data_IF_075746309908
#
_entry.id   IF_075746309908
#
_cell.length_a   1.000
_cell.length_b   1.000
_cell.length_c   1.000
_cell.angle_alpha   90.00
_cell.angle_beta   90.00
_cell.angle_gamma   90.00
#
_symmetry.space_group_name_H-M   'P 1'
#
loop_
_entity.id
_entity.type
_entity.pdbx_description
1 polymer ?
#
# COMPACT_ATOMS: atom_id res chain seq x y z
N UNK A 1 29.08 33.16 -1.47
CA UNK A 1 28.84 32.28 -2.02
C UNK A 1 28.99 30.99 -1.67
N UNK A 2 29.75 30.61 -0.52
CA UNK A 2 29.66 29.17 0.48
C UNK A 2 28.49 29.55 1.21
N UNK A 3 28.21 31.07 1.98
CA UNK A 3 27.28 31.01 2.29
C UNK A 3 25.88 30.81 2.35
N UNK A 4 25.13 31.10 0.91
CA UNK A 4 24.43 30.90 0.30
C UNK A 4 24.08 29.50 -0.08
N UNK A 5 24.90 28.87 -0.20
CA UNK A 5 24.68 27.21 -0.18
C UNK A 5 24.93 26.21 0.44
N UNK A 6 25.54 27.07 1.93
CA UNK A 6 25.11 26.26 2.77
C UNK A 6 23.41 26.26 3.53
N UNK A 7 23.43 27.61 3.33
CA UNK A 7 22.20 28.22 3.63
C UNK A 7 20.98 27.34 3.32
N UNK A 8 21.31 26.79 1.71
CA UNK A 8 20.24 26.11 0.92
C UNK A 8 20.22 24.47 1.30
N UNK A 9 21.18 24.18 1.70
CA UNK A 9 21.37 22.79 1.77
C UNK A 9 20.95 22.89 3.62
N UNK A 10 21.05 23.80 4.28
CA UNK A 10 20.39 23.55 5.75
C UNK A 10 18.70 23.57 5.33
N UNK A 11 18.16 24.67 4.39
CA UNK A 11 16.82 24.72 4.33
C UNK A 11 16.14 23.64 4.09
N UNK A 12 16.91 22.12 3.10
CA UNK A 12 16.55 21.48 2.19
C UNK A 12 16.59 20.31 3.14
N UNK A 13 17.44 20.27 4.01
CA UNK A 13 17.19 18.92 4.91
C UNK A 13 16.28 19.08 6.10
N UNK A 14 15.96 20.48 6.80
CA UNK A 14 14.90 20.91 7.38
C UNK A 14 13.53 20.55 6.85
N UNK A 15 13.55 20.75 5.41
CA UNK A 15 11.79 20.52 4.56
C UNK A 15 11.76 18.89 4.84
N UNK A 16 13.07 18.53 4.80
CA UNK A 16 12.88 16.59 4.57
C UNK A 16 12.16 16.46 5.91
N UNK A 17 12.65 16.88 7.22
CA UNK A 17 12.88 16.56 8.24
C UNK A 17 11.36 16.56 9.06
N UNK A 18 10.78 17.87 7.80
CA UNK A 18 9.51 18.37 8.50
C UNK A 18 8.55 17.09 8.07
N UNK A 19 8.81 17.01 6.56
CA UNK A 19 7.71 16.02 5.83
C UNK A 19 7.91 14.84 6.57
N UNK A 20 8.61 14.42 6.88
CA UNK A 20 9.31 12.93 7.07
C UNK A 20 8.08 12.72 8.62
N UNK A 21 8.20 13.91 9.49
CA UNK A 21 7.70 13.75 11.07
C UNK A 21 6.18 13.72 10.55
N UNK A 22 5.52 15.11 9.31
CA UNK A 22 3.83 15.17 8.99
C UNK A 22 3.57 13.42 9.21
N UNK A 23 4.38 12.63 7.91
CA UNK A 23 3.89 11.18 7.45
C UNK A 23 4.31 10.73 8.38
N UNK A 24 5.34 10.50 9.39
CA UNK A 24 5.01 9.20 10.53
C UNK A 24 4.05 9.84 11.59
N UNK A 25 3.78 10.94 12.12
CA UNK A 25 2.96 11.42 12.66
C UNK A 25 1.28 10.66 11.78
N UNK A 26 0.74 10.58 9.85
CA UNK A 26 0.28 10.67 9.71
C UNK A 26 -0.34 9.03 9.91
N UNK A 27 0.56 8.03 9.68
CA UNK A 27 1.06 6.82 9.93
C UNK A 27 0.60 6.23 11.48
N UNK A 28 1.12 7.27 12.59
CA UNK A 28 0.84 6.68 13.53
C UNK A 28 -0.57 6.79 14.43
N UNK A 29 -1.16 7.94 13.42
CA UNK A 29 -2.63 8.16 13.63
C UNK A 29 -3.18 7.12 13.42
N UNK A 30 -3.21 6.64 12.04
CA UNK A 30 -3.61 5.62 11.11
C UNK A 30 -4.16 4.55 11.94
N UNK A 31 -2.70 3.99 12.66
CA UNK A 31 -2.71 2.89 13.48
C UNK A 31 -3.42 2.97 14.73
N UNK A 32 -3.54 4.09 15.56
CA UNK A 32 -4.36 4.53 16.87
C UNK A 32 -6.38 4.42 16.53
N UNK A 33 -6.08 4.56 15.06
CA UNK A 33 -8.18 4.72 14.85
C UNK A 33 -8.14 3.53 14.76
N UNK A 34 -7.37 2.55 14.09
CA UNK A 34 -7.82 1.30 13.27
C UNK A 34 -7.89 0.17 14.13
N UNK A 35 -6.76 0.43 15.53
CA UNK A 35 -6.53 -0.70 16.18
C UNK A 35 -7.77 -1.51 17.10
N UNK A 36 -8.48 -0.86 17.42
CA UNK A 36 -9.64 -2.26 17.85
C UNK A 36 -9.99 -3.04 16.56
N UNK A 37 -10.69 -2.27 14.95
CA UNK A 37 -10.78 -3.35 14.30
C UNK A 37 -9.28 -4.48 13.92
N UNK A 38 -8.24 -4.41 14.27
CA UNK A 38 -6.99 -4.89 13.91
C UNK A 38 -7.32 -6.20 14.96
N UNK A 39 -7.52 -5.84 16.70
CA UNK A 39 -7.52 -6.48 17.34
C UNK A 39 -8.86 -7.74 17.39
N UNK A 40 -9.70 -7.34 16.62
CA UNK A 40 -11.28 -8.11 16.28
C UNK A 40 -10.96 -9.13 15.08
N UNK A 41 -10.16 -8.77 13.75
CA UNK A 41 -10.54 -9.12 12.56
C UNK A 41 -8.89 -9.58 12.67
N UNK A 42 -7.90 -8.94 12.57
CA UNK A 42 -6.90 -9.43 12.16
C UNK A 42 -5.90 -10.81 13.53
N UNK A 43 -5.67 -10.25 14.58
CA UNK A 43 -5.17 -11.11 15.52
C UNK A 43 -5.59 -12.44 15.79
N UNK A 44 -6.65 -12.67 15.78
CA UNK A 44 -7.73 -14.20 15.81
C UNK A 44 -6.82 -15.26 14.63
N UNK A 45 -6.66 -14.09 13.21
CA UNK A 45 -6.19 -15.42 12.40
C UNK A 45 -5.26 -16.10 12.78
N UNK A 46 -5.26 -17.51 12.08
CA UNK A 46 -4.01 -18.66 12.62
C UNK A 46 -2.77 -18.07 11.51
N UNK A 47 -2.02 -18.37 12.46
CA UNK A 47 -0.46 -17.64 12.28
C UNK A 47 0.08 -17.83 10.43
N UNK A 48 -0.41 -18.80 10.03
CA UNK A 48 -0.45 -19.56 8.94
C UNK A 48 -0.48 -18.81 7.45
N UNK A 49 -2.22 -17.51 8.31
CA UNK A 49 -2.79 -17.19 6.83
C UNK A 49 -1.25 -16.18 5.98
N UNK A 50 -1.27 -16.03 5.22
CA UNK A 50 -0.23 -14.68 4.39
C UNK A 50 -0.46 -13.43 4.88
N UNK A 51 -1.88 -13.26 4.24
CA UNK A 51 -2.55 -11.78 4.62
C UNK A 51 -2.37 -11.42 5.63
N UNK A 52 -1.99 -12.43 7.46
CA UNK A 52 -1.60 -11.57 8.38
C UNK A 52 -0.14 -11.01 8.30
N UNK A 53 0.76 -11.55 7.80
CA UNK A 53 1.95 -11.13 7.48
C UNK A 53 2.18 -10.06 6.85
N UNK A 54 1.13 -9.71 5.38
CA UNK A 54 0.98 -9.02 4.38
C UNK A 54 0.75 -7.71 5.00
N UNK A 55 -0.27 -7.85 6.29
CA UNK A 55 -0.75 -6.81 7.15
C UNK A 55 0.30 -6.29 8.35
N UNK A 56 0.87 -6.94 8.57
CA UNK A 56 2.17 -6.94 9.69
C UNK A 56 3.28 -6.19 8.93
N UNK A 57 3.79 -6.13 7.56
CA UNK A 57 4.49 -6.02 6.70
C UNK A 57 4.00 -4.44 6.33
N UNK A 58 3.07 -4.43 5.65
CA UNK A 58 2.29 -2.67 5.19
C UNK A 58 2.48 -1.88 6.95
N UNK A 59 1.96 -2.45 7.71
CA UNK A 59 1.93 -1.74 8.94
C UNK A 59 2.88 -1.52 10.23
N UNK A 60 3.11 -2.49 10.35
CA UNK A 60 4.11 -2.17 11.61
C UNK A 60 5.36 -1.76 10.93
N UNK A 61 5.84 -2.95 9.96
CA UNK A 61 7.23 -2.72 10.06
C UNK A 61 8.06 -1.74 8.50
N UNK A 62 6.70 -1.00 8.22
CA UNK A 62 7.00 0.51 7.31
C UNK A 62 6.87 1.54 8.34
N UNK A 63 6.33 1.21 9.46
CA UNK A 63 6.37 2.61 10.48
C UNK A 63 7.24 1.94 11.06
N UNK A 64 7.86 0.87 11.45
CA UNK A 64 9.58 0.98 12.30
C UNK A 64 10.24 1.51 11.27
N UNK A 65 10.24 1.67 9.99
CA UNK A 65 11.32 2.15 9.25
C UNK A 65 10.84 3.33 8.92
N UNK A 66 10.01 4.16 8.78
CA UNK A 66 9.74 4.99 9.50
C UNK A 66 10.23 6.35 10.64
N UNK A 67 10.26 5.30 11.75
CA UNK A 67 10.69 5.75 12.82
C UNK A 67 12.26 5.20 12.65
N UNK A 68 13.13 4.82 12.00
CA UNK A 68 14.33 4.74 11.98
C UNK A 68 14.75 6.04 11.45
N UNK A 69 14.71 5.76 10.20
CA UNK A 69 15.07 6.99 9.45
C UNK A 69 14.35 8.62 9.99
N UNK A 70 13.29 8.82 10.26
CA UNK A 70 13.43 9.92 11.48
C UNK A 70 14.24 9.74 12.13
N UNK A 71 15.12 9.69 13.24
CA UNK A 71 15.39 9.27 13.95
C UNK A 71 16.92 9.50 13.42
N UNK A 72 17.30 8.45 12.51
CA UNK A 72 18.52 9.14 11.21
C UNK A 72 18.73 10.22 10.91
N UNK A 73 17.66 10.96 10.67
CA UNK A 73 17.84 12.24 10.22
C UNK A 73 17.58 13.36 11.29
N UNK A 74 17.14 12.85 12.34
CA UNK A 74 17.77 13.88 13.70
C UNK A 74 19.16 14.24 13.91
N UNK A 75 20.04 12.48 13.56
CA UNK A 75 21.12 12.54 14.28
C UNK A 75 22.29 12.95 12.97
N UNK A 76 21.88 13.46 11.65
CA UNK A 76 22.48 13.68 10.56
C UNK A 76 23.05 14.75 10.82
N UNK A 77 22.31 16.05 11.25
CA UNK A 77 23.26 17.77 11.27
C UNK A 77 24.10 16.99 12.93
N UNK A 78 24.61 16.46 13.22
CA UNK A 78 25.30 16.30 14.43
C UNK A 78 26.70 15.66 13.82
N UNK A 79 26.57 15.24 13.06
CA UNK A 79 27.70 14.27 12.03
C UNK A 79 28.78 15.07 11.61
N UNK A 80 29.93 15.56 12.18
CA UNK A 80 31.08 16.55 11.38
C UNK A 80 30.87 16.46 9.92
N UNK A 81 30.78 15.32 9.01
CA UNK A 81 30.67 15.32 8.12
C UNK A 81 30.11 13.55 8.00
N UNK A 82 28.42 13.81 7.09
CA UNK A 82 27.99 12.73 7.22
C UNK A 82 28.60 12.43 5.91
N UNK A 83 28.99 10.96 5.73
CA UNK A 83 29.61 10.45 5.39
C UNK A 83 28.51 9.69 3.87
N UNK A 84 28.97 10.73 2.82
CA UNK A 84 27.76 10.65 1.20
C UNK A 84 27.26 8.87 1.29
N UNK A 85 27.80 8.05 1.71
CA UNK A 85 27.52 6.57 1.87
C UNK A 85 26.39 6.19 2.56
N UNK A 86 26.41 7.01 3.68
CA UNK A 86 25.25 6.86 4.98
C UNK A 86 23.59 7.23 4.27
N UNK A 87 23.78 8.26 3.79
CA UNK A 87 22.61 8.91 3.18
C UNK A 87 21.94 8.30 1.59
N UNK A 88 23.66 7.90 1.11
CA UNK A 88 23.31 6.75 -0.07
C UNK A 88 22.64 5.54 0.47
N UNK A 89 22.98 5.08 1.47
CA UNK A 89 22.09 3.57 2.07
C UNK A 89 21.03 3.77 2.28
N UNK A 90 20.56 4.69 3.30
CA UNK A 90 19.22 5.22 3.76
C UNK A 90 18.26 5.50 2.21
N UNK A 91 18.80 6.52 1.23
CA UNK A 91 17.82 6.32 0.10
C UNK A 91 17.64 5.19 -0.79
N UNK A 92 18.78 4.13 -0.77
CA UNK A 92 18.64 2.93 -1.29
C UNK A 92 17.62 2.14 -0.27
N UNK A 93 18.08 2.03 0.68
CA UNK A 93 16.92 1.38 1.31
C UNK A 93 15.21 1.81 1.03
N UNK A 94 15.19 3.23 1.20
CA UNK A 94 13.75 3.37 1.14
C UNK A 94 13.40 3.18 0.17
N UNK A 95 13.63 3.45 -1.25
CA UNK A 95 13.38 3.08 -2.75
C UNK A 95 13.03 1.86 -2.81
N UNK A 96 14.01 1.25 -2.25
CA UNK A 96 13.92 -0.58 -2.47
C UNK A 96 12.51 -1.15 -1.81
N UNK A 97 12.04 -0.03 -0.50
CA UNK A 97 10.83 -0.34 0.57
C UNK A 97 10.01 0.05 -0.17
N UNK A 98 9.76 0.97 -0.69
CA UNK A 98 8.45 1.77 -1.33
C UNK A 98 8.43 0.72 -2.63
N UNK A 99 9.37 0.15 -3.25
CA UNK A 99 9.01 -0.54 -4.71
C UNK A 99 8.51 -2.05 -3.75
N UNK A 100 9.25 -2.55 -2.77
CA UNK A 100 8.70 -4.01 -2.36
C UNK A 100 7.04 -3.59 -1.71
N UNK A 101 6.58 -2.13 -1.19
CA UNK A 101 4.88 -1.95 -0.86
C UNK A 101 4.72 -1.66 -1.92
N UNK A 102 4.93 -1.10 -2.68
CA UNK A 102 4.19 -1.04 -4.43
C UNK A 102 3.50 -2.85 -4.54
N UNK A 103 4.73 -3.61 -5.01
CA UNK A 103 4.57 -4.55 -5.21
C UNK A 103 3.56 -5.32 -4.46
N UNK A 104 3.61 -5.73 -3.37
CA UNK A 104 2.68 -5.79 -1.76
C UNK A 104 1.33 -5.82 -2.42
N UNK A 105 1.22 -4.71 -2.30
CA UNK A 105 -0.23 -3.84 -2.66
C UNK A 105 -0.57 -3.72 -4.03
N UNK A 106 -0.28 -4.21 -4.92
CA UNK A 106 -0.38 -4.47 -6.21
C UNK A 106 -0.61 -5.93 -6.36
N UNK A 107 -0.15 -6.73 -5.60
CA UNK A 107 -0.35 -8.38 -5.33
C UNK A 107 -1.86 -8.28 -4.66
N UNK A 108 -2.22 -7.55 -3.14
CA UNK A 108 -3.18 -7.57 -2.95
C UNK A 108 -4.54 -7.02 -3.49
N UNK A 109 -4.09 -6.44 -4.74
CA UNK A 109 -5.40 -5.41 -5.02
C UNK A 109 -5.55 -6.62 -6.46
N UNK A 110 -4.83 -7.37 -7.21
CA UNK A 110 -4.79 -8.43 -8.23
C UNK A 110 -5.46 -9.86 -7.58
N UNK A 111 -4.75 -10.15 -6.74
CA UNK A 111 -5.14 -11.05 -6.04
C UNK A 111 -7.29 -10.89 -5.37
N UNK A 112 -7.56 -9.56 -5.15
CA UNK A 112 -9.25 -9.31 -5.09
C UNK A 112 -9.72 -9.65 -6.14
N UNK A 113 -9.22 -9.00 -7.42
CA UNK A 113 -10.05 -9.20 -8.85
C UNK A 113 -9.79 -10.36 -9.29
N UNK A 114 -9.15 -11.02 -8.76
CA UNK A 114 -9.31 -12.53 -9.30
C UNK A 114 -9.62 -13.22 -8.21
N UNK A 115 -10.30 -13.30 -7.38
CA UNK A 115 -11.55 -13.92 -6.60
C UNK A 115 -12.87 -13.31 -6.91
N UNK A 116 -12.58 -11.93 -7.56
CA UNK A 116 -13.91 -11.39 -8.04
C UNK A 116 -14.27 -11.66 -8.95
N UNK A 117 -13.18 -12.54 -10.26
CA UNK A 117 -13.91 -13.47 -11.42
C UNK A 117 -14.14 -14.64 -11.47
N UNK A 118 -14.12 -15.04 -9.94
CA UNK A 118 -14.39 -16.51 -9.97
C UNK A 118 -13.56 -17.49 -10.47
N UNK A 119 -11.98 -16.80 -9.86
CA UNK A 119 -10.62 -18.01 -9.78
C UNK A 119 -10.45 -18.07 -11.24
N UNK A 120 -10.82 -17.02 -12.95
CA UNK A 120 -11.05 -17.59 -13.99
C UNK A 120 -9.49 -17.43 -14.46
N UNK A 121 -8.69 -18.95 -14.89
CA UNK A 121 -7.52 -18.88 -15.55
C UNK A 121 -7.16 -17.99 -16.56
N UNK A 122 -7.97 -17.00 -17.39
CA UNK A 122 -7.29 -16.13 -18.00
C UNK A 122 -7.26 -14.71 -17.48
N UNK A 123 -8.23 -14.54 -16.10
CA UNK A 123 -8.14 -13.25 -15.39
C UNK A 123 -6.34 -13.40 -14.50
N UNK A 124 -6.05 -14.88 -14.01
CA UNK A 124 -5.13 -14.68 -13.69
C UNK A 124 -3.91 -15.09 -14.61
N UNK A 125 -3.87 -15.19 -15.96
CA UNK A 125 -2.64 -14.84 -16.75
C UNK A 125 -2.50 -13.64 -16.93
N UNK A 126 -3.59 -12.77 -17.16
CA UNK A 126 -3.77 -11.24 -17.65
C UNK A 126 -2.84 -10.09 -16.01
N UNK A 127 -3.52 -10.90 -15.05
CA UNK A 127 -3.30 -10.12 -13.93
C UNK A 127 -1.10 -10.73 -13.91
N UNK A 128 -0.99 -11.68 -14.54
CA UNK A 128 0.25 -12.29 -13.92
C UNK A 128 1.24 -11.85 -14.87
N UNK A 129 0.50 -11.58 -16.17
CA UNK A 129 1.08 -10.28 -17.24
C UNK A 129 1.70 -8.88 -17.06
N UNK A 130 0.65 -8.60 -16.22
CA UNK A 130 0.82 -7.06 -15.61
C UNK A 130 1.76 -7.41 -14.97
N UNK A 131 1.96 -7.96 -13.85
CA UNK A 131 2.91 -7.82 -12.39
C UNK A 131 4.34 -8.03 -13.15
N UNK A 132 4.48 -9.16 -14.18
CA UNK A 132 5.63 -9.58 -14.46
C UNK A 132 6.41 -7.93 -15.26
N UNK A 133 5.54 -8.22 -15.88
CA UNK A 133 5.89 -6.12 -16.84
C UNK A 133 6.21 -5.73 -15.91
N UNK A 134 5.26 -5.29 -14.86
CA UNK A 134 6.46 -4.34 -13.85
C UNK A 134 7.65 -4.26 -13.13
N UNK A 135 7.87 -5.80 -13.03
CA UNK A 135 9.04 -6.17 -12.60
C UNK A 135 10.28 -6.50 -13.38
N UNK A 136 9.91 -6.50 -14.69
CA UNK A 136 10.73 -6.59 -15.35
C UNK A 136 11.39 -5.08 -15.90
N UNK A 137 10.57 -4.38 -15.59
CA UNK A 137 10.79 -2.39 -15.61
C UNK A 137 11.34 -1.86 -14.44
N UNK A 138 11.08 -2.89 -13.58
CA UNK A 138 11.96 -2.14 -11.88
C UNK A 138 13.42 -2.87 -11.96
N UNK A 139 13.63 -3.41 -12.72
CA UNK A 139 15.31 -3.57 -12.66
C UNK A 139 16.13 -2.57 -13.46
N UNK A 140 15.53 -2.08 -14.41
CA UNK A 140 16.73 -1.15 -14.90
C UNK A 140 16.34 0.28 -14.72
N UNK A 141 15.17 0.56 -13.68
CA UNK A 141 15.29 1.50 -13.14
C UNK A 141 16.24 1.49 -11.60
N UNK A 142 16.17 0.76 -11.27
CA UNK A 142 17.21 0.45 -9.57
C UNK A 142 18.37 0.48 -9.91
N UNK A 143 18.63 -0.37 -11.31
CA UNK A 143 19.87 -0.13 -11.66
C UNK A 143 20.40 1.35 -11.62
N UNK A 144 19.60 2.30 -12.66
CA UNK A 144 19.98 3.78 -13.07
C UNK A 144 19.51 4.92 -11.97
N UNK A 145 18.66 4.40 -10.97
CA UNK A 145 18.50 4.85 -9.93
C UNK A 145 19.73 4.91 -9.14
N UNK A 146 20.70 3.51 -9.05
CA UNK A 146 21.73 3.57 -8.28
C UNK A 146 23.21 4.12 -9.13
N UNK A 147 23.31 4.68 -10.16
CA UNK A 147 24.01 4.88 -10.82
C UNK A 147 24.06 6.53 -10.47
N UNK A 148 22.98 6.91 -10.87
CA UNK A 148 22.54 8.55 -11.04
C UNK A 148 23.31 9.00 -9.35
N UNK A 149 22.72 8.22 -8.34
CA UNK A 149 23.36 8.34 -6.91
C UNK A 149 24.50 8.23 -6.32
N UNK A 150 25.51 7.37 -7.09
CA UNK A 150 26.85 7.09 -6.89
C UNK A 150 27.71 8.00 -7.68
N UNK A 151 26.97 8.64 -8.81
CA UNK A 151 27.62 9.79 -9.88
C UNK A 151 27.40 11.26 -8.85
N UNK A 152 26.45 11.67 -7.88
CA UNK A 152 26.38 12.52 -7.06
C UNK A 152 25.14 13.35 -7.48
N UNK A 153 24.33 12.80 -8.65
CA UNK A 153 23.19 13.63 -8.81
C UNK A 153 21.75 13.30 -8.01
N UNK A 154 21.80 13.23 -6.98
CA UNK A 154 20.98 13.15 -6.11
C UNK A 154 18.82 13.43 -6.28
N UNK A 155 19.08 13.93 -7.11
CA UNK A 155 18.11 14.86 -7.03
C UNK A 155 17.23 14.84 -9.00
N UNK A 156 17.47 14.21 -9.61
CA UNK A 156 16.95 14.18 -10.96
C UNK A 156 16.17 12.50 -11.14
N UNK A 157 15.45 12.49 -11.63
CA UNK A 157 14.47 11.59 -11.66
C UNK A 157 14.99 11.25 -13.10
N UNK A 158 15.66 9.75 -12.71
CA UNK A 158 15.81 9.14 -14.15
C UNK A 158 15.01 8.97 -15.04
N UNK A 159 14.79 8.56 -16.54
CA UNK A 159 13.83 8.58 -18.06
C UNK A 159 13.13 7.42 -17.21
N UNK A 160 13.78 6.17 -16.77
CA UNK A 160 13.37 4.95 -16.69
C UNK A 160 12.65 4.73 -15.10
N UNK A 161 12.93 6.03 -14.43
CA UNK A 161 11.40 6.01 -13.04
C UNK A 161 10.44 6.63 -13.47
N UNK A 162 10.24 7.46 -15.05
CA UNK A 162 9.63 8.01 -15.46
C UNK A 162 8.71 6.59 -15.86
N UNK A 163 9.41 6.25 -16.46
CA UNK A 163 8.90 4.79 -17.47
C UNK A 163 8.16 3.86 -16.63
N UNK A 164 8.70 3.28 -15.20
CA UNK A 164 8.23 2.74 -14.42
C UNK A 164 6.86 3.22 -14.00
N UNK A 165 6.94 4.31 -13.20
CA UNK A 165 5.88 5.07 -12.81
C UNK A 165 4.55 4.89 -13.77
N UNK A 166 4.67 4.92 -15.26
CA UNK A 166 3.81 5.51 -15.96
C UNK A 166 3.31 3.68 -15.90
N UNK A 167 3.68 3.07 -16.45
CA UNK A 167 3.84 1.31 -16.65
C UNK A 167 2.80 1.13 -14.40
N UNK A 168 3.18 1.49 -13.85
CA UNK A 168 2.73 1.17 -12.56
C UNK A 168 1.03 2.12 -12.46
N UNK A 169 1.06 3.07 -13.20
CA UNK A 169 -0.10 4.00 -13.57
C UNK A 169 -1.14 2.98 -14.53
N UNK A 170 -0.88 2.27 -15.34
CA UNK A 170 -1.33 1.43 -16.52
C UNK A 170 -1.73 0.08 -15.32
N UNK A 171 -1.34 -0.62 -14.69
CA UNK A 171 -1.87 -1.47 -13.73
C UNK A 171 -3.00 -1.12 -13.05
N UNK A 172 -2.17 -0.14 -12.21
CA UNK A 172 -3.45 0.37 -11.39
C UNK A 172 -4.47 0.56 -11.76
N UNK A 173 -4.66 1.68 -12.86
CA UNK A 173 -5.70 1.38 -13.97
C UNK A 173 -6.54 0.39 -14.55
N UNK A 174 -5.87 -0.27 -14.61
CA UNK A 174 -6.48 -1.81 -15.43
C UNK A 174 -6.87 -2.70 -13.90
N UNK A 175 -6.41 -2.72 -13.37
CA UNK A 175 -6.88 -3.53 -12.04
C UNK A 175 -8.26 -2.83 -11.27
N UNK A 176 -8.78 -1.14 -11.17
CA UNK A 176 -9.84 -0.62 -10.99
C UNK A 176 -10.83 -0.49 -12.26
N UNK A 177 -10.24 -1.12 -13.47
CA UNK A 177 -11.27 -0.87 -14.39
C UNK A 177 -11.45 -2.36 -14.26
N UNK A 178 -11.17 -3.33 -14.36
CA UNK A 178 -11.22 -4.62 -14.26
C UNK A 178 -12.55 -4.86 -12.27
N UNK A 179 -12.19 -3.78 -11.55
CA UNK A 179 -13.02 -4.20 -10.42
C UNK A 179 -14.25 -3.56 -10.87
N UNK A 180 -14.32 -2.08 -11.37
CA UNK A 180 -15.83 -1.56 -11.55
C UNK A 180 -16.30 -2.23 -12.48
N UNK A 181 -16.08 -2.82 -13.42
CA UNK A 181 -16.28 -3.80 -14.68
C UNK A 181 -17.40 -5.10 -14.08
N UNK A 182 -16.56 -5.91 -13.47
CA UNK A 182 -17.33 -6.22 -12.32
C UNK A 182 -18.36 -5.78 -11.60
N UNK A 183 -18.43 -4.89 -10.86
CA UNK A 183 -19.34 -4.35 -9.77
C UNK A 183 -20.65 -4.13 -11.15
N UNK A 184 -20.53 -3.61 -12.04
CA UNK A 184 -21.99 -3.50 -13.00
C UNK A 184 -22.27 -4.75 -13.38
N UNK A 185 -21.05 -5.60 -13.91
CA UNK A 185 -21.86 -6.92 -14.44
C UNK A 185 -22.66 -7.54 -13.28
N UNK A 186 -22.36 -6.93 -12.16
CA UNK A 186 -23.32 -8.08 -10.71
C UNK A 186 -25.08 -7.13 -10.35
N UNK A 187 -25.26 -6.38 -10.95
CA UNK A 187 -26.71 -6.54 -10.81
C UNK A 187 -27.49 -7.03 -10.80
N UNK A 188 -27.78 -7.74 -11.28
CA UNK A 188 -28.84 -9.17 -10.66
C UNK A 188 -28.53 -9.71 -9.72
N UNK A 189 -27.38 -9.50 -8.84
CA UNK A 189 -27.00 -10.13 -7.47
C UNK A 189 -28.30 -10.00 -6.51
N UNK A 190 -28.14 -10.63 -5.58
CA UNK A 190 -28.64 -10.65 -4.19
C UNK A 190 -28.18 -9.38 -3.57
N UNK A 191 -29.08 -8.40 -2.72
CA UNK A 191 -28.51 -7.48 -2.08
C UNK A 191 -27.15 -7.39 -1.21
N UNK A 192 -27.25 -8.22 -0.26
CA UNK A 192 -25.62 -9.02 0.25
C UNK A 192 -24.59 -8.72 -0.38
N UNK A 193 -24.88 -9.55 -1.59
CA UNK A 193 -23.58 -9.55 -2.17
C UNK A 193 -23.07 -8.34 -3.38
N UNK A 194 -24.21 -7.53 -3.12
CA UNK A 194 -24.02 -6.15 -3.89
C UNK A 194 -23.73 -5.41 -3.00
N UNK A 195 -23.84 -5.01 -2.17
CA UNK A 195 -23.10 -4.75 -0.80
C UNK A 195 -21.67 -4.83 -0.57
N UNK A 196 -21.41 -6.22 -0.55
CA UNK A 196 -20.22 -6.80 -0.34
C UNK A 196 -18.68 -6.13 -1.29
N UNK A 197 -19.67 -6.33 -2.41
CA UNK A 197 -18.87 -5.63 -4.29
C UNK A 197 -18.30 -4.54 -3.58
N UNK A 198 -19.87 -3.84 -3.62
CA UNK A 198 -19.83 -1.88 -3.48
C UNK A 198 -18.59 -1.62 -2.35
N UNK A 199 -18.71 -2.13 -1.57
CA UNK A 199 -17.37 -1.71 -0.51
C UNK A 199 -16.01 -2.01 -0.74
N UNK A 200 -16.09 -3.50 -1.01
CA UNK A 200 -14.78 -3.34 -1.70
C UNK A 200 -14.60 -2.72 -3.24
N UNK A 201 -15.45 -2.63 -4.15
CA UNK A 201 -15.06 -1.70 -4.97
C UNK A 201 -14.00 -0.21 -4.70
N UNK A 202 -15.18 0.48 -3.46
CA UNK A 202 -15.14 1.51 -2.74
C UNK A 202 -13.35 1.93 -2.60
N UNK A 203 -13.26 1.15 -1.10
CA UNK A 203 -11.82 0.80 -1.32
C UNK A 203 -10.84 0.53 -1.87
N UNK A 204 -10.74 -0.37 -2.84
CA UNK A 204 -9.66 -0.15 -3.92
C UNK A 204 -9.75 0.98 -4.75
N UNK A 205 -10.92 1.43 -5.17
CA UNK A 205 -11.13 3.04 -5.93
C UNK A 205 -10.66 4.08 -5.04
N UNK A 206 -10.59 4.40 -3.45
CA UNK A 206 -9.75 5.38 -2.66
C UNK A 206 -8.21 4.96 -2.71
N UNK A 207 -8.09 3.80 -2.83
CA UNK A 207 -6.58 3.47 -2.53
C UNK A 207 -6.01 3.95 -4.20
N UNK A 208 -6.38 3.08 -4.75
CA UNK A 208 -6.03 3.86 -6.21
C UNK A 208 -6.30 5.28 -6.72
N UNK A 209 -7.02 5.62 -5.94
CA UNK A 209 -7.09 7.52 -6.07
C UNK A 209 -5.71 8.00 -5.05
N UNK A 210 -5.75 7.34 -4.28
CA UNK A 210 -4.17 7.82 -3.67
C UNK A 210 -2.93 7.68 -3.91
N UNK A 211 -2.83 6.62 -4.74
CA UNK A 211 -1.60 6.22 -5.55
C UNK A 211 -1.25 6.88 -6.83
N UNK A 212 -2.88 7.18 -7.75
CA UNK A 212 -2.42 8.28 -9.07
C UNK A 212 -2.21 9.80 -8.26
N UNK A 213 -2.58 9.96 -7.35
CA UNK A 213 -2.14 11.34 -6.90
C UNK A 213 -0.78 11.54 -6.30
N UNK A 214 -0.29 10.13 -5.54
CA UNK A 214 1.02 10.49 -5.24
C UNK A 214 1.82 10.36 -6.67
N UNK A 215 1.86 9.22 -7.42
CA UNK A 215 2.23 9.25 -8.84
C UNK A 215 2.38 10.80 -9.99
N UNK A 216 0.95 11.48 -9.61
CA UNK A 216 1.26 12.25 -10.52
C UNK A 216 1.55 13.90 -9.30
N UNK A 217 2.05 13.60 -8.28
CA UNK A 217 2.76 14.59 -7.49
C UNK A 217 4.56 14.53 -7.90
N UNK A 218 4.21 12.84 -7.84
CA UNK A 218 5.93 13.16 -8.75
C UNK A 218 6.26 12.94 -9.66
N UNK A 219 5.13 13.09 -10.91
CA UNK A 219 5.86 13.97 -12.21
C UNK A 219 5.88 15.78 -12.27
N UNK A 220 4.64 16.16 -11.41
CA UNK A 220 4.99 17.02 -11.07
C UNK A 220 6.28 18.40 -10.67
N UNK A 221 6.86 17.08 -9.44
CA UNK A 221 7.86 17.35 -8.53
C UNK A 221 9.42 17.03 -9.05
N UNK A 222 9.14 16.89 -9.98
CA UNK A 222 10.51 16.14 -11.60
C UNK A 222 10.71 17.56 -12.31
N UNK A 223 9.74 18.69 -12.54
CA UNK A 223 9.75 19.48 -13.04
C UNK A 223 9.96 20.56 -12.05
N UNK A 224 9.97 20.54 -10.64
CA UNK A 224 10.56 21.97 -9.88
C UNK A 224 12.13 21.83 -9.38
N UNK A 225 12.37 22.43 -9.48
CA UNK A 225 14.06 22.85 -9.57
C UNK A 225 14.26 22.27 -7.52
N UNK A 226 13.99 22.91 -7.20
CA UNK A 226 13.98 23.48 -5.82
C UNK A 226 12.67 22.02 -4.89
N UNK A 227 12.67 21.02 -5.14
CA UNK A 227 11.72 20.05 -4.43
C UNK A 227 12.72 18.82 -4.40
N UNK A 228 12.68 18.28 -3.27
CA UNK A 228 13.57 17.15 -3.11
C UNK A 228 12.83 15.97 -3.03
N UNK A 229 13.17 15.17 -3.83
CA UNK A 229 12.44 13.52 -4.57
C UNK A 229 12.01 13.04 -3.16
N UNK A 230 13.44 12.89 -2.28
CA UNK A 230 13.19 12.06 -0.95
C UNK A 230 11.94 12.74 -0.08
N UNK A 231 11.30 13.51 -0.13
CA UNK A 231 10.11 13.88 0.39
C UNK A 231 8.78 13.20 -0.42
N UNK A 232 8.82 12.35 -1.42
CA UNK A 232 7.75 11.65 -2.15
C UNK A 232 8.14 10.20 -1.23
N UNK A 233 9.02 10.28 -1.31
CA UNK A 233 9.29 8.31 -0.29
C UNK A 233 8.86 8.55 0.90
N UNK A 234 8.97 9.00 1.49
CA UNK A 234 8.31 9.07 3.11
C UNK A 234 6.64 9.02 2.59
N UNK A 235 5.86 9.84 1.89
CA UNK A 235 4.68 10.33 1.32
C UNK A 235 4.28 8.70 0.95
N UNK A 236 5.16 8.44 -0.39
CA UNK A 236 4.74 6.84 -0.95
C UNK A 236 4.64 6.03 0.44
N UNK A 237 5.63 5.42 1.62
CA UNK A 237 5.27 4.57 2.34
C UNK A 237 4.48 4.82 3.25
N UNK A 238 3.88 5.80 3.56
CA UNK A 238 2.67 6.48 4.48
C UNK A 238 1.28 6.09 3.61
N UNK A 239 1.12 6.55 2.73
CA UNK A 239 0.35 6.07 1.37
C UNK A 239 -0.12 4.52 1.65
N UNK A 240 1.21 3.91 1.45
CA UNK A 240 0.98 2.08 1.07
C UNK A 240 1.02 1.59 2.26
N UNK A 241 1.34 2.02 3.28
CA UNK A 241 1.06 1.46 4.82
C UNK A 241 -0.38 1.85 5.17
N UNK A 242 -1.19 3.18 4.81
CA UNK A 242 -2.14 2.96 5.34
C UNK A 242 -3.35 2.16 4.23
N UNK A 243 -2.88 2.19 2.82
CA UNK A 243 -3.63 1.59 1.67
C UNK A 243 -3.83 0.30 2.06
N UNK A 244 -2.26 -0.64 1.99
CA UNK A 244 -2.02 -1.52 2.38
C UNK A 244 -2.87 -2.11 3.06
N UNK A 245 -2.78 -2.05 4.41
CA UNK A 245 -3.38 -2.06 6.08
C UNK A 245 -4.75 -1.85 5.93
N UNK A 246 -5.72 -1.71 5.45
CA UNK A 246 -6.79 -1.11 5.62
C UNK A 246 -7.84 -2.00 4.34
N UNK A 247 -6.55 -1.96 3.48
CA UNK A 247 -7.29 -2.77 2.11
C UNK A 247 -7.38 -4.45 3.04
N UNK A 248 -6.58 -5.08 3.37
CA UNK A 248 -6.81 -6.30 4.07
C UNK A 248 -7.09 -6.12 4.97
N UNK A 249 -7.69 -5.12 6.00
CA UNK A 249 -8.34 -5.21 7.24
C UNK A 249 -9.63 -4.96 6.67
N UNK A 250 -10.48 -4.54 5.54
CA UNK A 250 -11.46 -4.35 5.13
C UNK A 250 -11.69 -5.74 4.67
N UNK A 251 -11.27 -6.58 3.99
CA UNK A 251 -11.32 -8.06 3.47
C UNK A 251 -11.69 -8.83 5.29
N UNK A 252 -10.53 -8.66 6.16
CA UNK A 252 -10.50 -9.40 7.14
C UNK A 252 -12.06 -9.04 8.28
N UNK A 253 -12.27 -8.23 8.61
CA UNK A 253 -13.47 -7.83 9.01
C UNK A 253 -14.82 -8.15 8.31
N UNK A 254 -14.51 -8.40 6.80
CA UNK A 254 -15.72 -8.74 5.92
C UNK A 254 -16.29 -10.39 6.36
N UNK A 255 -14.95 -11.02 6.16
CA UNK A 255 -14.98 -12.51 6.47
C UNK A 255 -15.13 -12.80 7.79
N UNK A 256 -14.74 -12.05 8.67
CA UNK A 256 -15.25 -12.44 10.20
C UNK A 256 -17.09 -12.39 10.02
N UNK A 257 -17.34 -11.40 9.87
CA UNK A 257 -19.11 -11.06 9.80
C UNK A 257 -19.50 -11.98 8.63
N UNK A 258 -19.34 -12.53 7.58
CA UNK A 258 -19.73 -13.49 6.87
C UNK A 258 -20.17 -14.85 7.74
N UNK A 259 -18.75 -15.05 8.45
CA UNK A 259 -18.76 -16.30 9.42
C UNK A 259 -19.50 -16.56 10.59
N UNK A 260 -19.69 -14.92 11.23
CA UNK A 260 -20.85 -14.93 11.98
C UNK A 260 -22.23 -15.08 11.44
N UNK A 261 -22.25 -14.17 10.38
CA UNK A 261 -24.13 -14.84 10.06
C UNK A 261 -24.26 -16.13 9.21
N UNK A 262 -23.44 -17.20 9.34
CA UNK A 262 -23.63 -18.62 8.88
C UNK A 262 -23.89 -19.45 10.08
N UNK A 263 -22.88 -18.84 11.28
CA UNK A 263 -22.97 -19.68 12.43
C UNK A 263 -24.76 -19.58 12.58
N UNK A 264 -25.09 -18.19 12.88
CA UNK A 264 -26.43 -17.69 13.48
C UNK A 264 -27.34 -18.69 12.80
N UNK A 265 -27.35 -18.46 11.33
CA UNK A 265 -28.46 -19.55 10.41
C UNK A 265 -28.18 -20.88 10.70
N UNK A 266 -26.70 -21.92 10.90
CA UNK A 266 -26.62 -22.88 11.60
C UNK A 266 -27.67 -23.38 12.91
N UNK A 267 -27.41 -21.93 13.78
CA UNK A 267 -27.98 -22.23 14.84
C UNK A 267 -29.49 -21.99 14.86
N UNK A 268 -30.51 -21.13 13.99
CA UNK A 268 -31.97 -20.62 13.53
C UNK A 268 -32.13 -22.13 12.77
N UNK A 269 -31.24 -22.91 11.60
CA UNK A 269 -32.19 -24.62 12.00
C UNK A 269 -32.03 -25.35 12.22
N UNK A 270 -31.04 -25.66 13.10
CA UNK A 270 -30.83 -26.51 14.71
C UNK A 270 -32.03 -26.05 15.14
N UNK A 271 -32.19 -25.19 15.56
CA UNK A 271 -33.43 -24.64 16.95
C UNK A 271 -34.85 -25.09 16.16
N UNK A 272 -34.66 -24.82 14.54
CA UNK A 272 -36.28 -25.43 14.41
C UNK A 272 -36.34 -26.94 13.55
N UNK A 273 -35.48 -27.35 14.08
CA UNK A 273 -35.27 -28.62 13.48
C UNK A 273 -35.84 -29.31 14.99
N UNK A 274 -35.23 -28.81 16.35
CA UNK A 274 -35.92 -29.34 17.38
C UNK A 274 -37.05 -28.96 17.82
N UNK A 275 -37.90 -27.61 17.26
CA UNK A 275 -38.92 -27.46 17.70
C UNK A 275 -40.14 -28.41 16.82
N UNK A 276 -39.38 -29.31 15.42
CA UNK A 276 -40.66 -29.49 14.63
C UNK A 276 -40.65 -31.23 15.68
N UNK A 277 -39.00 -31.37 15.66
CA UNK A 277 -39.28 -32.88 16.22
C UNK A 277 -39.62 -33.51 17.65
N UNK A 278 -39.67 -31.79 18.21
CA UNK A 278 -40.80 -31.84 19.67
C UNK A 278 -42.53 -32.10 19.61
N UNK A 279 -42.48 -31.29 18.47
CA UNK A 279 -44.40 -31.44 18.32
C UNK A 279 -44.58 -32.63 17.21
N UNK A 280 -43.98 -33.36 16.66
CA UNK A 280 -44.31 -34.65 16.64
C UNK A 280 -44.28 -36.19 17.52
N UNK A 281 -44.28 -34.96 18.78
CA UNK A 281 -44.25 -36.43 20.17
C UNK A 281 -45.09 -35.92 21.20
N UNK A 282 -46.16 -35.18 20.95
CA UNK A 282 -47.18 -34.61 21.65
C UNK A 282 -48.31 -35.15 20.64
#
# INVERSE_FOLDING_TARGET
MVDTLMGSTAAAFRSIYYHSAVALALSSWDCIMTFGDEVRCIWPMKGSYPFKWLYIFHRYFLLVIQIMCQIALAFLPAMSSPTSSICLGLLVLMTVLVECANFTLEFILAFRVFVLFGCHLWVSRLLGGLILSEVVCCMPTAYSSFKSYSSGILFELSPNAKIQMSITMVVHSTLISLTVAKNFSTVGASRAAKNIISQLTLGGTVTYLMMAGLLGLGFTVSKVPDMQPIILLFWALTIHSICGSRLILNMACMQDHMQGLRGVEDILLTTQIDISLSEDLD
#
